data_IF_048431981188
#
_entry.id   IF_048431981188
#
_cell.length_a   1.000
_cell.length_b   1.000
_cell.length_c   1.000
_cell.angle_alpha   90.00
_cell.angle_beta   90.00
_cell.angle_gamma   90.00
#
_symmetry.space_group_name_H-M   'P 1'
#
loop_
_entity.id
_entity.type
_entity.pdbx_description
1 polymer ?
#
# COMPACT_ATOMS: atom_id res chain seq x y z
N UNK A 1 24.78 4.80 6.24
CA UNK A 1 23.03 3.70 6.45
C UNK A 1 22.59 4.54 7.36
N UNK A 2 21.18 4.79 7.33
CA UNK A 2 20.47 5.49 7.88
C UNK A 2 20.46 4.86 9.11
N UNK A 3 19.63 6.41 10.30
CA UNK A 3 19.16 5.63 11.39
C UNK A 3 17.87 4.67 11.31
N UNK A 4 16.94 4.77 10.69
CA UNK A 4 16.33 3.66 10.44
C UNK A 4 16.60 2.07 9.60
N UNK A 5 17.57 1.97 8.92
CA UNK A 5 18.50 0.57 8.81
C UNK A 5 19.34 0.32 9.58
N UNK A 6 19.66 1.44 10.56
CA UNK A 6 20.85 0.54 12.02
C UNK A 6 19.84 0.49 12.81
N UNK A 7 18.51 0.67 12.66
CA UNK A 7 17.64 0.15 14.22
C UNK A 7 17.14 -1.17 13.73
N UNK A 8 16.84 -1.35 12.46
CA UNK A 8 16.36 -2.80 11.90
C UNK A 8 17.62 -3.74 11.91
N UNK A 9 18.51 -3.34 11.24
CA UNK A 9 19.97 -4.38 11.35
C UNK A 9 20.83 -4.38 12.97
N UNK A 10 20.39 -3.72 13.53
CA UNK A 10 20.72 -3.99 15.10
C UNK A 10 19.88 -5.34 15.88
N UNK A 11 18.17 -4.92 15.24
CA UNK A 11 17.17 -6.17 15.70
C UNK A 11 17.41 -7.42 14.86
N UNK A 12 17.73 -7.27 13.00
CA UNK A 12 18.27 -8.55 12.25
C UNK A 12 19.35 -9.75 12.81
N UNK A 13 20.55 -8.65 13.36
CA UNK A 13 21.74 -9.40 13.99
C UNK A 13 21.67 -9.85 15.30
N UNK A 14 20.80 -10.15 15.77
CA UNK A 14 19.86 -10.90 17.16
C UNK A 14 18.97 -12.09 16.98
N UNK A 15 18.98 -11.83 15.96
CA UNK A 15 17.84 -13.41 15.30
C UNK A 15 18.51 -14.79 15.32
N UNK A 16 17.58 -15.31 16.10
CA UNK A 16 17.95 -16.51 16.79
C UNK A 16 18.84 -16.50 18.43
N UNK A 17 18.36 -15.49 19.10
CA UNK A 17 19.06 -15.20 20.47
C UNK A 17 17.96 -15.95 21.23
N UNK A 18 18.39 -16.50 22.11
CA UNK A 18 17.23 -17.13 23.17
C UNK A 18 17.72 -17.13 24.31
N UNK A 19 16.53 -16.87 24.95
CA UNK A 19 16.75 -16.75 26.65
C UNK A 19 17.07 -17.98 27.21
N UNK A 20 17.50 -17.96 28.41
CA UNK A 20 17.75 -19.13 29.50
C UNK A 20 16.37 -19.03 30.12
N UNK A 21 15.74 -20.25 30.48
CA UNK A 21 14.76 -20.46 31.48
C UNK A 21 15.15 -19.68 33.02
N UNK A 22 13.91 -18.83 32.66
CA UNK A 22 13.19 -18.12 32.43
C UNK A 22 13.26 -16.24 32.17
N UNK A 23 12.78 -16.06 31.48
CA UNK A 23 13.53 -14.59 30.52
C UNK A 23 14.37 -14.01 31.14
N UNK A 24 15.67 -14.62 31.46
CA UNK A 24 17.22 -14.73 31.57
C UNK A 24 17.71 -14.52 29.88
N UNK A 25 17.33 -13.19 29.78
CA UNK A 25 18.15 -12.72 28.49
C UNK A 25 19.06 -11.21 28.30
N UNK A 26 20.15 -11.41 27.90
CA UNK A 26 21.22 -10.11 28.09
C UNK A 26 20.46 -8.81 27.74
N UNK A 27 18.59 -8.69 27.11
CA UNK A 27 18.32 -7.67 26.70
C UNK A 27 17.81 -7.13 28.47
N UNK A 28 17.24 -7.56 29.37
CA UNK A 28 16.81 -7.91 30.64
C UNK A 28 18.02 -7.62 31.65
N UNK A 29 18.95 -7.95 31.17
CA UNK A 29 20.01 -7.67 32.26
C UNK A 29 20.73 -6.26 31.91
N UNK A 30 20.39 -5.65 30.68
CA UNK A 30 20.63 -4.63 30.29
C UNK A 30 19.68 -3.28 30.88
N UNK A 31 18.15 -3.64 30.55
CA UNK A 31 17.45 -3.16 31.51
C UNK A 31 17.79 -2.60 32.30
N UNK A 32 17.19 -3.77 33.45
CA UNK A 32 17.30 -3.63 34.95
C UNK A 32 18.35 -3.45 35.21
N UNK A 33 19.86 -3.43 34.98
CA UNK A 33 21.19 -2.91 35.24
C UNK A 33 21.54 -4.25 35.94
N UNK A 34 20.91 -5.68 36.29
CA UNK A 34 21.35 -7.13 36.78
C UNK A 34 20.30 -8.27 36.28
N UNK A 35 20.91 -9.43 36.15
CA UNK A 35 20.04 -10.79 36.18
C UNK A 35 19.09 -10.38 36.42
N UNK A 36 17.43 -10.34 36.19
CA UNK A 36 16.33 -11.30 36.34
C UNK A 36 15.90 -12.50 35.75
N UNK A 37 15.11 -12.60 36.47
CA UNK A 37 14.49 -14.06 36.34
C UNK A 37 13.27 -14.24 36.34
N UNK A 38 11.97 -15.24 35.58
CA UNK A 38 10.69 -14.93 35.96
C UNK A 38 9.76 -14.71 35.18
N UNK A 39 8.46 -15.36 34.80
CA UNK A 39 7.42 -14.60 34.25
C UNK A 39 7.12 -12.89 34.15
N UNK A 40 7.16 -12.47 35.19
CA UNK A 40 7.17 -10.83 35.23
C UNK A 40 8.09 -10.15 34.30
N UNK A 41 9.22 -10.78 33.76
CA UNK A 41 9.58 -10.00 32.97
C UNK A 41 10.07 -10.09 31.63
N UNK A 42 8.81 -9.95 30.66
CA UNK A 42 8.68 -10.51 29.41
C UNK A 42 9.19 -9.17 28.76
N UNK A 43 10.20 -9.93 27.73
CA UNK A 43 11.43 -8.49 27.02
C UNK A 43 11.30 -8.55 25.56
N UNK A 44 9.72 -8.53 24.89
CA UNK A 44 9.44 -8.27 23.42
C UNK A 44 9.60 -6.50 23.65
N UNK A 45 9.44 -5.66 24.96
CA UNK A 45 9.38 -4.20 24.40
C UNK A 45 10.48 -3.92 25.04
N UNK A 46 11.42 -4.83 26.00
CA UNK A 46 13.06 -4.49 26.41
C UNK A 46 13.41 -4.38 24.74
N UNK A 47 13.41 -5.51 24.42
CA UNK A 47 14.16 -5.61 22.80
C UNK A 47 14.24 -4.79 22.10
N UNK A 48 12.90 -3.94 22.02
CA UNK A 48 13.00 -3.29 20.92
C UNK A 48 13.31 -1.56 21.57
N UNK A 49 13.56 -1.44 23.11
CA UNK A 49 14.35 -0.27 23.84
C UNK A 49 15.75 -0.42 23.54
N UNK A 50 16.50 -1.89 23.46
CA UNK A 50 17.60 -2.25 23.06
C UNK A 50 18.00 -1.96 22.19
N UNK A 51 17.36 -2.59 20.92
CA UNK A 51 17.52 -1.96 19.61
C UNK A 51 18.01 -0.77 19.45
N UNK A 52 16.85 0.33 19.64
CA UNK A 52 17.12 1.72 19.89
C UNK A 52 17.87 2.30 20.55
N UNK A 53 18.23 1.90 21.42
CA UNK A 53 19.58 2.27 22.29
C UNK A 53 21.07 1.94 21.66
N UNK A 54 21.26 0.80 20.72
CA UNK A 54 22.47 0.61 19.69
C UNK A 54 22.27 1.43 18.62
N UNK A 55 21.43 2.03 18.11
CA UNK A 55 21.58 3.07 17.27
C UNK A 55 21.43 4.72 17.42
N UNK A 56 20.77 4.65 19.17
CA UNK A 56 21.26 6.50 19.93
C UNK A 56 19.96 6.77 19.26
N UNK A 57 18.85 6.16 19.28
CA UNK A 57 17.20 6.67 18.94
C UNK A 57 16.56 6.38 20.43
N UNK A 58 17.07 6.31 21.43
CA UNK A 58 16.46 5.48 22.83
C UNK A 58 15.64 6.80 22.84
N UNK A 59 14.44 6.48 24.23
CA UNK A 59 14.18 8.32 24.46
C UNK A 59 13.80 9.15 23.23
N UNK A 60 14.07 9.07 22.18
CA UNK A 60 14.09 10.39 21.13
C UNK A 60 12.85 10.08 20.32
N UNK A 61 12.70 8.74 19.42
CA UNK A 61 12.38 8.04 18.26
C UNK A 61 11.14 6.71 19.34
N UNK A 62 12.03 6.10 20.17
CA UNK A 62 11.44 5.04 20.68
C UNK A 62 11.55 5.06 21.88
N UNK A 63 10.72 4.89 23.10
CA UNK A 63 10.74 5.26 24.39
C UNK A 63 11.39 4.11 25.19
N UNK A 64 12.24 4.45 26.43
CA UNK A 64 12.21 3.27 27.13
C UNK A 64 11.66 2.35 27.79
N UNK A 65 10.89 1.23 27.93
CA UNK A 65 9.88 0.73 27.99
C UNK A 65 9.93 -0.93 27.84
N UNK A 66 9.25 -1.43 29.33
CA UNK A 66 9.00 -2.96 29.27
C UNK A 66 7.48 -3.20 29.08
N UNK A 67 6.72 -2.73 28.83
CA UNK A 67 5.02 -2.32 29.06
C UNK A 67 4.68 -2.10 27.62
N UNK A 68 4.43 -2.52 27.06
CA UNK A 68 3.81 -2.80 25.38
C UNK A 68 2.56 -1.50 25.40
N UNK A 69 1.92 -1.61 26.48
CA UNK A 69 1.16 -0.33 27.05
C UNK A 69 1.45 0.83 26.91
N UNK A 70 2.34 0.91 28.01
CA UNK A 70 3.31 2.50 27.59
C UNK A 70 3.86 3.22 26.72
N UNK A 71 4.13 1.56 25.52
CA UNK A 71 4.48 2.15 24.66
C UNK A 71 3.50 2.89 23.38
N UNK A 72 2.66 1.98 23.40
CA UNK A 72 1.45 2.60 22.67
C UNK A 72 0.94 3.73 23.05
N UNK A 73 0.87 4.27 24.60
CA UNK A 73 0.48 5.79 24.99
C UNK A 73 1.31 6.58 24.21
N UNK A 74 2.94 6.65 24.51
CA UNK A 74 3.87 7.71 24.14
C UNK A 74 3.64 7.46 22.98
N UNK A 75 3.26 7.04 21.70
CA UNK A 75 3.33 7.12 20.78
C UNK A 75 1.91 7.84 20.35
N UNK A 76 0.69 7.21 20.88
CA UNK A 76 -0.70 7.72 20.89
C UNK A 76 -0.47 9.17 21.12
N UNK A 77 -0.29 9.96 22.09
CA UNK A 77 0.20 11.27 22.86
C UNK A 77 1.01 12.11 21.61
N UNK A 78 2.01 11.48 20.96
CA UNK A 78 2.54 12.44 19.84
C UNK A 78 1.39 12.42 18.45
N UNK A 79 0.63 11.69 18.48
CA UNK A 79 -0.29 11.29 17.04
C UNK A 79 0.55 10.30 16.03
N UNK A 80 1.43 9.00 16.66
CA UNK A 80 2.00 8.62 15.92
C UNK A 80 1.50 7.01 16.07
N UNK A 81 0.27 6.98 16.40
CA UNK A 81 0.00 5.64 16.72
C UNK A 81 -1.44 5.67 15.90
N UNK A 82 -0.89 4.40 14.91
CA UNK A 82 -2.29 4.33 13.39
C UNK A 82 -2.54 2.68 13.83
N UNK A 83 -4.57 3.31 14.08
CA UNK A 83 -5.54 1.70 13.79
C UNK A 83 -5.13 1.81 12.54
N UNK A 84 -6.27 0.43 11.90
CA UNK A 84 -6.64 -0.12 10.90
C UNK A 84 -6.28 0.96 9.57
N UNK A 85 -5.65 0.41 8.27
CA UNK A 85 -5.18 1.49 7.27
C UNK A 85 -4.33 2.11 6.79
N UNK A 86 -3.45 1.74 7.97
CA UNK A 86 -2.10 2.23 7.89
C UNK A 86 -1.03 1.34 7.19
N UNK A 87 -0.67 1.63 6.25
CA UNK A 87 0.79 1.17 5.54
C UNK A 87 1.97 1.10 6.47
N UNK A 88 2.43 -0.13 7.01
CA UNK A 88 3.77 0.13 8.11
C UNK A 88 5.45 0.44 7.38
N UNK A 89 5.48 1.06 7.27
CA UNK A 89 7.31 1.21 7.00
C UNK A 89 8.62 0.68 7.76
N UNK A 90 9.59 0.46 6.98
CA UNK A 90 10.68 -0.47 7.88
C UNK A 90 11.13 0.76 9.20
N UNK A 91 11.35 -0.26 9.98
CA UNK A 91 11.38 0.04 11.33
C UNK A 91 10.31 0.77 12.32
N UNK A 92 8.71 0.90 11.88
CA UNK A 92 7.83 0.81 12.25
C UNK A 92 7.89 -0.23 13.53
N UNK A 93 6.89 0.12 14.83
CA UNK A 93 6.41 -1.21 15.36
C UNK A 93 5.28 -1.94 15.15
N UNK A 94 4.93 -2.77 15.33
CA UNK A 94 3.97 -4.04 14.99
C UNK A 94 3.70 -3.73 16.43
N UNK A 95 2.09 -3.80 17.23
CA UNK A 95 1.33 -4.11 18.19
C UNK A 95 0.28 -4.85 18.24
N UNK A 96 0.37 -6.09 18.66
CA UNK A 96 -0.21 -6.96 18.43
C UNK A 96 -1.63 -7.22 19.29
N UNK A 97 -2.25 -8.11 19.57
CA UNK A 97 -4.04 -8.08 20.20
C UNK A 97 -3.52 -7.55 21.11
N UNK A 98 -3.99 -6.95 21.73
CA UNK A 98 -4.22 -6.84 23.52
C UNK A 98 -3.27 -6.04 23.80
N UNK A 99 -2.67 -5.51 23.02
CA UNK A 99 -0.96 -5.16 23.28
C UNK A 99 -0.38 -5.60 24.16
N UNK A 100 -0.11 -7.04 23.74
CA UNK A 100 0.34 -8.11 24.52
C UNK A 100 1.83 -8.34 24.22
N UNK A 101 1.80 -7.92 22.48
CA UNK A 101 3.30 -7.87 21.89
C UNK A 101 3.54 -6.94 21.06
N UNK A 102 4.93 -7.08 20.81
CA UNK A 102 5.47 -5.77 20.16
C UNK A 102 6.72 -6.39 19.07
N UNK A 103 6.44 -5.95 17.97
CA UNK A 103 7.68 -6.20 17.10
C UNK A 103 8.58 -5.05 16.06
N UNK A 104 9.37 -4.73 15.80
CA UNK A 104 10.21 -4.56 14.83
C UNK A 104 9.77 -4.75 12.95
N UNK A 105 9.04 -3.82 12.22
CA UNK A 105 8.76 -4.11 11.17
C UNK A 105 10.06 -3.93 10.17
N UNK A 106 10.50 -5.03 9.49
CA UNK A 106 11.58 -5.38 8.99
C UNK A 106 11.40 -4.93 7.39
N UNK A 107 9.55 -5.39 6.97
CA UNK A 107 9.37 -5.10 5.58
C UNK A 107 7.90 -4.70 5.81
N UNK A 108 7.44 -4.52 4.48
CA UNK A 108 6.27 -4.60 4.28
C UNK A 108 6.06 -5.05 2.47
N UNK A 109 5.32 -5.94 1.88
CA UNK A 109 5.38 -6.30 0.79
C UNK A 109 3.39 -6.77 0.49
N UNK A 110 2.64 -6.47 1.08
CA UNK A 110 1.20 -6.88 1.14
C UNK A 110 0.71 -7.33 2.36
N UNK A 111 2.14 -7.95 3.26
CA UNK A 111 1.96 -8.44 4.59
C UNK A 111 3.17 -8.00 5.15
N UNK A 112 2.73 -7.60 6.64
CA UNK A 112 4.01 -7.02 7.46
C UNK A 112 4.55 -8.30 8.20
N UNK A 113 6.17 -8.15 7.63
CA UNK A 113 7.06 -8.68 8.27
C UNK A 113 8.12 -8.34 9.54
N UNK A 114 8.29 -9.13 10.10
CA UNK A 114 8.45 -8.20 11.96
C UNK A 114 10.05 -9.06 12.64
N UNK A 115 10.78 -8.73 13.13
CA UNK A 115 11.73 -9.19 13.90
C UNK A 115 11.53 -9.20 15.33
N UNK A 116 11.34 -9.47 15.90
CA UNK A 116 9.77 -9.76 17.55
C UNK A 116 10.81 -10.66 18.33
N UNK A 117 11.17 -10.15 19.73
CA UNK A 117 11.78 -10.61 20.81
C UNK A 117 10.96 -11.03 21.69
N UNK A 118 11.15 -12.05 22.78
CA UNK A 118 10.16 -13.14 23.37
C UNK A 118 9.49 -14.00 22.84
N UNK A 119 9.65 -14.08 21.45
CA UNK A 119 9.22 -14.65 20.51
C UNK A 119 9.39 -16.17 20.13
N UNK A 120 8.31 -17.05 20.90
CA UNK A 120 8.54 -18.27 21.69
C UNK A 120 10.16 -18.30 22.35
N UNK A 121 10.20 -17.83 23.34
CA UNK A 121 11.86 -17.38 24.18
C UNK A 121 12.59 -17.16 22.97
N UNK A 122 12.76 -16.28 22.12
CA UNK A 122 13.77 -16.22 20.99
C UNK A 122 13.52 -15.00 20.64
N UNK A 123 14.67 -13.98 19.59
CA UNK A 123 14.71 -13.22 18.90
C UNK A 123 14.08 -14.28 17.59
N UNK A 124 12.88 -13.69 16.82
CA UNK A 124 12.52 -14.14 15.49
C UNK A 124 11.84 -13.37 14.48
N UNK A 125 12.00 -13.95 13.25
CA UNK A 125 11.75 -13.01 11.94
C UNK A 125 9.87 -13.57 12.50
N UNK A 126 9.14 -12.97 11.56
CA UNK A 126 7.97 -13.72 11.66
C UNK A 126 6.43 -12.88 10.55
N UNK A 127 6.17 -13.12 10.02
CA UNK A 127 5.07 -12.95 8.89
C UNK A 127 3.82 -12.90 9.15
N UNK A 128 2.92 -12.14 8.55
CA UNK A 128 1.72 -11.57 9.15
C UNK A 128 0.85 -11.12 8.05
N UNK A 129 -0.05 -11.93 7.39
CA UNK A 129 -1.15 -11.16 6.40
C UNK A 129 -1.86 -10.28 7.04
N UNK A 130 -2.34 -9.77 6.21
CA UNK A 130 -3.47 -8.59 6.28
C UNK A 130 -4.52 -8.51 7.30
N UNK A 131 -4.77 -9.51 7.81
CA UNK A 131 -5.69 -9.55 9.15
C UNK A 131 -5.38 -10.63 10.45
N UNK A 132 -5.94 -9.54 11.56
CA UNK A 132 -6.32 -10.75 12.61
C UNK A 132 -5.16 -10.36 14.05
N UNK A 133 -3.93 -10.39 13.18
CA UNK A 133 -2.91 -10.53 14.62
C UNK A 133 -2.24 -8.74 14.53
N UNK A 134 -2.28 -8.34 14.28
CA UNK A 134 -1.47 -6.60 14.27
C UNK A 134 -3.04 -5.88 14.39
N UNK A 135 -2.89 -5.09 15.56
CA UNK A 135 -3.96 -4.45 15.31
C UNK A 135 -3.67 -2.60 15.38
N UNK A 136 -2.93 -2.27 15.51
CA UNK A 136 -2.24 -1.17 15.07
C UNK A 136 -0.53 -1.17 14.91
N UNK A 137 -0.12 0.47 14.47
CA UNK A 137 1.12 0.45 14.53
C UNK A 137 1.68 1.56 15.01
N UNK A 138 2.65 1.98 15.49
CA UNK A 138 3.08 3.22 16.30
C UNK A 138 4.55 3.78 14.95
N UNK A 139 4.52 4.64 14.14
CA UNK A 139 5.43 5.26 13.51
C UNK A 139 6.80 5.82 14.27
N UNK A 140 7.71 5.15 13.56
CA UNK A 140 8.83 5.72 14.33
C UNK A 140 9.30 7.04 13.26
N UNK A 141 9.47 8.15 13.16
CA UNK A 141 9.39 9.02 12.83
C UNK A 141 11.04 9.59 12.82
N UNK A 142 11.73 8.90 12.07
CA UNK A 142 13.41 9.22 11.65
C UNK A 142 13.70 10.44 10.96
N UNK A 143 13.88 11.40 11.15
CA UNK A 143 14.33 12.47 10.38
C UNK A 143 14.95 12.30 8.96
N UNK A 144 15.76 11.43 8.53
CA UNK A 144 16.63 11.33 7.71
C UNK A 144 16.66 10.12 6.77
N UNK A 145 15.16 10.52 6.25
CA UNK A 145 14.37 9.81 4.82
C UNK A 145 14.06 11.30 4.14
N UNK A 146 14.88 12.13 3.12
CA UNK A 146 14.21 12.34 2.26
C UNK A 146 12.56 11.46 1.89
N UNK A 147 11.58 12.64 2.32
CA UNK A 147 10.53 11.92 2.04
C UNK A 147 10.37 10.32 0.89
N UNK A 148 10.37 9.34 1.78
CA UNK A 148 9.91 8.07 0.99
C UNK A 148 8.98 8.17 0.30
N UNK A 149 8.67 9.02 -1.17
CA UNK A 149 7.69 8.70 -1.88
C UNK A 149 7.20 7.53 -1.37
N UNK A 150 5.71 8.24 -0.76
CA UNK A 150 4.62 7.73 -0.10
C UNK A 150 4.75 6.30 -1.00
N UNK A 151 4.44 4.97 -0.22
CA UNK A 151 4.10 4.13 -1.54
C UNK A 151 2.64 4.34 -2.28
N UNK A 152 3.02 4.45 -3.29
CA UNK A 152 1.87 4.94 -3.91
C UNK A 152 0.61 4.64 -3.60
N UNK A 153 0.04 5.44 -3.11
CA UNK A 153 -1.65 5.21 -2.53
C UNK A 153 -2.13 3.77 -3.73
N UNK A 154 -3.18 2.80 -3.68
CA UNK A 154 -3.41 2.08 -4.86
C UNK A 154 -3.40 2.80 -5.59
N UNK A 155 -4.44 3.80 -5.73
CA UNK A 155 -4.73 4.55 -6.81
C UNK A 155 -3.50 4.84 -7.64
N UNK A 156 -2.22 5.35 -6.80
CA UNK A 156 -1.37 6.01 -7.57
C UNK A 156 -0.62 5.51 -8.63
N UNK A 157 -0.15 3.85 -7.52
CA UNK A 157 0.45 2.84 -8.25
C UNK A 157 -0.46 2.29 -9.26
N UNK A 158 -1.76 2.09 -9.51
CA UNK A 158 -3.26 1.98 -10.27
C UNK A 158 -2.53 3.00 -11.76
N UNK A 159 -2.77 4.55 -11.18
CA UNK A 159 -1.91 4.85 -12.73
C UNK A 159 -1.10 5.07 -13.00
N UNK A 160 -0.53 4.42 -12.42
CA UNK A 160 1.12 4.70 -12.95
C UNK A 160 1.43 3.33 -13.84
N UNK A 161 0.64 2.20 -13.71
CA UNK A 161 0.28 0.70 -14.46
C UNK A 161 -0.23 0.89 -15.84
N UNK A 162 -1.53 2.18 -15.67
CA UNK A 162 -2.59 2.85 -17.01
C UNK A 162 -1.11 3.72 -17.56
N UNK A 163 -0.29 4.67 -16.98
CA UNK A 163 0.96 5.22 -17.71
C UNK A 163 1.90 4.25 -18.76
N UNK A 164 2.62 3.38 -18.16
CA UNK A 164 3.31 2.71 -18.48
C UNK A 164 2.61 1.92 -19.88
N UNK A 165 1.57 1.69 -19.31
CA UNK A 165 0.53 0.62 -20.95
C UNK A 165 0.63 1.89 -21.67
N UNK A 166 0.04 2.98 -21.66
CA UNK A 166 0.01 4.16 -22.66
C UNK A 166 1.63 4.08 -23.71
N UNK A 167 2.40 3.88 -22.85
CA UNK A 167 3.36 4.06 -23.35
C UNK A 167 4.10 2.64 -24.01
N UNK A 168 3.64 1.52 -23.74
CA UNK A 168 4.04 0.19 -24.32
C UNK A 168 3.02 0.59 -25.43
N UNK A 169 1.79 1.05 -25.65
CA UNK A 169 0.61 1.04 -26.53
C UNK A 169 1.65 2.45 -27.94
N UNK A 170 2.53 3.22 -27.50
CA UNK A 170 3.40 4.10 -28.11
C UNK A 170 2.64 5.51 -28.26
N UNK A 171 2.28 5.82 -26.45
CA UNK A 171 2.06 7.59 -26.38
C UNK A 171 2.79 7.55 -25.44
N UNK A 172 3.45 8.84 -25.69
CA UNK A 172 4.91 9.63 -24.76
C UNK A 172 3.92 9.88 -23.26
N UNK A 173 3.98 9.48 -22.49
CA UNK A 173 3.05 9.74 -21.23
C UNK A 173 4.47 9.77 -19.66
N UNK A 174 4.17 10.82 -19.15
CA UNK A 174 5.02 10.96 -18.01
C UNK A 174 4.19 9.66 -17.07
N UNK A 175 4.95 9.12 -16.10
CA UNK A 175 4.37 8.15 -15.40
C UNK A 175 4.95 8.37 -13.88
N UNK A 176 4.26 9.08 -13.45
CA UNK A 176 3.80 9.66 -12.08
C UNK A 176 2.71 9.40 -11.00
N UNK A 177 1.99 8.68 -11.94
CA UNK A 177 0.91 8.50 -10.78
C UNK A 177 -0.39 9.57 -11.00
N UNK A 178 -0.06 10.38 -11.65
CA UNK A 178 -1.10 11.56 -11.68
C UNK A 178 -2.53 11.34 -12.85
N UNK A 179 -3.76 11.29 -13.04
CA UNK A 179 -4.50 11.02 -14.12
C UNK A 179 -4.86 12.17 -14.59
N UNK A 180 -3.49 13.35 -14.67
CA UNK A 180 -3.89 14.37 -15.14
C UNK A 180 -3.98 14.38 -16.85
N UNK A 181 -3.98 16.11 -17.46
CA UNK A 181 -4.95 16.43 -18.98
C UNK A 181 -3.75 15.44 -20.00
N UNK A 182 -2.47 15.19 -19.76
CA UNK A 182 -1.96 14.43 -20.96
C UNK A 182 -2.30 12.76 -20.66
N UNK A 183 -2.50 11.88 -18.91
CA UNK A 183 -2.84 10.70 -18.91
C UNK A 183 -4.01 10.47 -19.93
N UNK A 184 -5.29 11.62 -19.42
CA UNK A 184 -6.04 11.20 -19.94
C UNK A 184 -6.58 11.52 -21.83
N UNK A 185 -5.74 12.43 -22.16
CA UNK A 185 -5.91 12.75 -23.56
C UNK A 185 -5.24 11.67 -24.17
N UNK A 186 -4.24 10.89 -23.53
CA UNK A 186 -3.46 9.40 -24.16
C UNK A 186 -4.65 8.13 -24.07
N UNK A 187 -5.08 7.90 -23.01
CA UNK A 187 -6.43 7.28 -22.63
C UNK A 187 -7.13 7.11 -23.85
N UNK A 188 -7.63 8.34 -24.37
CA UNK A 188 -8.76 8.91 -25.27
C UNK A 188 -8.10 8.55 -26.55
N UNK A 189 -6.69 8.81 -27.07
CA UNK A 189 -6.14 8.28 -28.05
C UNK A 189 -6.28 7.16 -28.45
N UNK A 190 -5.95 5.88 -27.55
CA UNK A 190 -5.87 4.87 -27.49
C UNK A 190 -7.17 3.93 -28.14
N UNK A 191 -8.85 4.65 -27.16
CA UNK A 191 -9.93 4.44 -27.40
C UNK A 191 -10.23 4.68 -29.12
N UNK A 192 -9.99 5.73 -29.26
CA UNK A 192 -9.94 6.53 -30.86
C UNK A 192 -9.59 5.62 -31.85
N UNK A 193 -8.06 5.47 -31.63
CA UNK A 193 -7.13 4.62 -32.63
C UNK A 193 -7.66 3.14 -32.82
N UNK A 194 -8.26 2.14 -31.77
CA UNK A 194 -8.91 1.15 -31.68
C UNK A 194 -10.46 1.26 -32.09
N UNK A 195 -11.58 2.15 -32.14
CA UNK A 195 -12.61 2.44 -32.91
C UNK A 195 -12.21 2.18 -34.46
N UNK A 196 -10.65 3.08 -34.86
CA UNK A 196 -10.65 2.75 -36.57
C UNK A 196 -10.29 1.85 -36.21
N UNK A 197 -9.34 1.19 -35.97
CA UNK A 197 -8.20 -0.45 -36.39
C UNK A 197 -9.71 -1.59 -36.14
N UNK A 198 -10.65 -1.34 -35.16
CA UNK A 198 -11.90 -2.78 -35.31
C UNK A 198 -13.27 -2.42 -35.65
N UNK A 199 -13.58 -0.83 -36.27
CA UNK A 199 -14.56 -0.77 -36.96
C UNK A 199 -14.54 -0.04 -38.48
N UNK A 200 -13.49 0.73 -38.37
CA UNK A 200 -12.79 1.45 -39.59
C UNK A 200 -13.36 3.00 -39.11
N UNK A 201 -13.94 3.99 -38.08
CA UNK A 201 -14.85 4.66 -37.99
C UNK A 201 -13.83 5.91 -38.51
N UNK A 202 -12.47 5.71 -38.66
CA UNK A 202 -11.93 6.61 -39.41
C UNK A 202 -11.38 8.42 -38.80
N UNK A 203 -11.39 8.46 -37.45
CA UNK A 203 -10.95 9.30 -36.46
C UNK A 203 -10.22 9.95 -36.62
N UNK A 204 -9.68 10.93 -36.75
CA UNK A 204 -8.56 11.82 -36.24
C UNK A 204 -8.69 11.49 -35.05
N UNK A 205 -6.96 10.31 -34.44
CA UNK A 205 -6.84 10.57 -33.27
C UNK A 205 -6.19 11.46 -32.86
N UNK A 206 -6.70 12.48 -31.80
CA UNK A 206 -6.22 13.55 -31.28
C UNK A 206 -6.40 13.91 -29.71
N UNK A 207 -6.95 12.85 -29.71
CA UNK A 207 -7.16 12.35 -27.98
C UNK A 207 -8.18 13.25 -26.88
N UNK A 208 -9.10 14.12 -27.87
CA UNK A 208 -10.27 14.93 -27.67
C UNK A 208 -11.66 13.14 -27.80
N UNK A 209 -12.30 13.55 -26.74
CA UNK A 209 -13.79 12.59 -26.78
C UNK A 209 -14.65 13.97 -27.73
N UNK A 210 -15.01 13.92 -28.42
CA UNK A 210 -15.72 14.99 -29.51
C UNK A 210 -16.61 14.57 -29.89
N UNK A 211 -17.89 15.20 -31.15
CA UNK A 211 -18.90 14.78 -31.38
C UNK A 211 -18.57 13.32 -32.25
N UNK A 212 -17.89 13.58 -33.20
CA UNK A 212 -17.37 12.38 -34.19
C UNK A 212 -16.61 11.15 -33.35
N UNK A 213 -16.29 10.98 -32.00
CA UNK A 213 -15.93 10.21 -31.21
C UNK A 213 -16.87 9.33 -31.16
N UNK A 214 -17.95 10.53 -30.43
CA UNK A 214 -19.27 10.23 -29.96
C UNK A 214 -20.15 9.21 -30.60
N UNK A 215 -20.41 9.49 -32.04
CA UNK A 215 -21.12 9.07 -33.33
C UNK A 215 -20.36 7.78 -33.19
N UNK A 216 -19.02 7.72 -33.34
CA UNK A 216 -18.47 6.02 -33.49
C UNK A 216 -18.47 5.36 -32.33
N UNK A 217 -18.88 5.74 -31.22
CA UNK A 217 -18.83 5.05 -29.78
C UNK A 217 -20.10 3.85 -30.01
N UNK A 218 -21.15 4.04 -31.05
CA UNK A 218 -22.46 3.10 -30.55
C UNK A 218 -22.41 1.42 -30.55
N UNK A 219 -20.83 1.01 -29.94
CA UNK A 219 -20.83 -0.23 -29.55
C UNK A 219 -20.91 -0.41 -28.51
N UNK A 220 -21.58 -1.51 -27.59
CA UNK A 220 -21.61 -1.55 -26.57
C UNK A 220 -20.81 -2.50 -26.27
N UNK A 221 -19.95 -2.57 -25.07
CA UNK A 221 -19.17 -3.35 -24.45
C UNK A 221 -19.24 -3.44 -23.11
N UNK A 222 -19.35 -4.93 -23.17
CA UNK A 222 -20.17 -5.82 -21.70
C UNK A 222 -19.01 -6.99 -21.11
N UNK A 223 -19.60 -6.97 -20.44
CA UNK A 223 -19.12 -8.67 -19.89
C UNK A 223 -18.58 -9.54 -21.15
N UNK A 224 -16.98 -10.17 -21.00
CA UNK A 224 -16.67 -11.09 -22.00
C UNK A 224 -16.00 -10.56 -23.17
N UNK A 225 -16.07 -9.17 -23.35
CA UNK A 225 -15.26 -8.64 -24.16
C UNK A 225 -13.70 -8.37 -23.46
N UNK A 226 -12.94 -8.53 -24.88
CA UNK A 226 -11.48 -8.43 -24.43
C UNK A 226 -10.45 -7.30 -25.16
N UNK A 227 -9.77 -7.11 -25.00
CA UNK A 227 -8.62 -6.07 -26.00
C UNK A 227 -8.88 -5.04 -25.32
N UNK A 228 -8.06 -3.83 -26.16
CA UNK A 228 -7.81 -2.40 -26.15
C UNK A 228 -8.56 -1.39 -25.90
N UNK A 229 -9.61 -1.85 -26.06
CA UNK A 229 -10.70 -1.09 -26.33
C UNK A 229 -11.49 -1.34 -24.61
N UNK A 230 -11.72 -2.41 -23.80
CA UNK A 230 -12.32 -2.86 -22.79
C UNK A 230 -10.64 -2.20 -21.80
N UNK A 231 -9.47 -2.39 -21.97
CA UNK A 231 -8.36 -1.91 -21.36
C UNK A 231 -8.13 -0.03 -21.20
N UNK A 232 -8.97 0.31 -22.39
CA UNK A 232 -9.04 1.52 -22.44
C UNK A 232 -9.75 2.23 -21.13
N UNK A 233 -11.16 1.28 -21.15
CA UNK A 233 -12.45 1.77 -20.33
C UNK A 233 -11.71 1.47 -19.07
N UNK A 234 -11.07 0.50 -18.58
CA UNK A 234 -10.90 0.07 -17.21
C UNK A 234 -9.31 1.49 -17.10
N UNK A 235 -8.58 1.68 -18.37
CA UNK A 235 -7.75 3.34 -17.70
C UNK A 235 -8.59 4.25 -17.48
N UNK A 236 -9.62 4.35 -18.12
CA UNK A 236 -10.73 5.46 -17.58
C UNK A 236 -11.20 5.31 -16.15
N UNK A 237 -11.65 4.31 -15.95
CA UNK A 237 -11.94 4.23 -14.74
C UNK A 237 -11.14 4.63 -13.37
N UNK A 238 -9.74 4.05 -13.70
CA UNK A 238 -8.92 4.25 -12.79
C UNK A 238 -8.22 5.10 -12.49
N UNK A 239 -8.38 6.10 -13.68
CA UNK A 239 -7.89 7.69 -13.97
C UNK A 239 -8.72 8.52 -13.00
N UNK A 240 -10.73 8.07 -13.36
CA UNK A 240 -11.73 8.68 -12.28
C UNK A 240 -11.27 8.19 -10.80
N UNK A 241 -10.92 7.29 -10.27
CA UNK A 241 -10.97 6.65 -8.79
C UNK A 241 -11.64 6.01 -8.33
N UNK A 242 -11.61 4.64 -9.86
CA UNK A 242 -12.44 3.71 -9.25
C UNK A 242 -11.17 2.39 -9.37
N UNK A 243 -11.14 1.39 -8.44
CA UNK A 243 -10.82 0.52 -8.40
C UNK A 243 -10.86 -0.48 -9.16
N UNK A 244 -10.32 -1.22 -10.21
CA UNK A 244 -10.07 -1.98 -11.50
C UNK A 244 -9.82 -2.92 -11.91
N UNK A 245 -9.58 -4.29 -12.06
CA UNK A 245 -8.31 -5.07 -13.00
C UNK A 245 -8.13 -4.64 -13.71
N UNK A 246 -6.97 -4.06 -14.27
CA UNK A 246 -6.23 -3.93 -15.55
C UNK A 246 -6.17 -4.73 -16.73
N UNK A 247 -6.58 -5.64 -16.81
CA UNK A 247 -6.20 -6.81 -17.36
C UNK A 247 -6.76 -6.49 -18.98
N UNK A 248 -7.78 -5.98 -19.13
CA UNK A 248 -7.86 -5.75 -21.17
C UNK A 248 -9.31 -6.83 -21.38
N UNK A 249 -9.61 -7.59 -20.38
CA UNK A 249 -10.94 -8.56 -20.06
C UNK A 249 -12.08 -8.13 -19.43
N UNK A 250 -12.99 -8.31 -19.90
CA UNK A 250 -14.23 -7.33 -19.26
C UNK A 250 -15.18 -8.48 -18.36
N UNK A 251 -14.35 -8.55 -17.11
CA UNK A 251 -15.17 -9.37 -16.18
C UNK A 251 -15.89 -9.05 -15.01
N UNK A 252 -16.48 -9.65 -13.82
CA UNK A 252 -17.11 -9.56 -13.00
C UNK A 252 -16.84 -8.01 -12.45
N UNK A 253 -15.41 -8.29 -12.20
CA UNK A 253 -15.27 -6.96 -11.62
C UNK A 253 -15.20 -5.34 -12.36
N UNK A 254 -14.89 -5.81 -13.93
CA UNK A 254 -15.10 -4.83 -14.52
C UNK A 254 -16.76 -4.22 -14.57
N UNK A 255 -17.37 -5.29 -14.61
CA UNK A 255 -18.95 -5.09 -14.79
C UNK A 255 -19.72 -4.56 -13.74
N UNK A 256 -19.39 -4.60 -12.08
CA UNK A 256 -19.00 -4.07 -11.48
C UNK A 256 -18.93 -2.78 -10.84
N UNK A 257 -17.70 -2.22 -11.22
CA UNK A 257 -17.07 -1.17 -11.38
C UNK A 257 -18.05 0.01 -12.46
N UNK A 258 -18.33 -0.16 -13.64
CA UNK A 258 -18.99 0.14 -14.19
C UNK A 258 -20.52 0.60 -13.69
N UNK A 259 -21.08 -0.70 -13.14
CA UNK A 259 -22.02 -0.22 -12.55
C UNK A 259 -22.15 0.98 -11.65
N UNK A 260 -21.01 0.66 -10.13
CA UNK A 260 -20.69 1.54 -9.50
C UNK A 260 -20.40 2.93 -10.11
N UNK A 261 -19.84 3.33 -10.82
CA UNK A 261 -19.37 4.70 -11.91
C UNK A 261 -20.81 5.26 -12.26
N UNK A 262 -21.33 4.29 -13.32
CA UNK A 262 -22.59 4.85 -13.68
C UNK A 262 -23.71 5.28 -12.43
N UNK A 263 -24.30 4.27 -11.42
CA UNK A 263 -24.63 5.05 -10.57
C UNK A 263 -24.52 6.00 -9.46
N UNK A 264 -22.86 6.47 -9.50
CA UNK A 264 -22.27 7.59 -8.78
C UNK A 264 -22.79 9.08 -9.62
N UNK A 265 -22.56 8.88 -11.22
CA UNK A 265 -23.43 9.73 -12.22
C UNK A 265 -24.30 10.00 -12.27
N UNK A 266 -25.32 9.15 -11.86
CA UNK A 266 -26.95 9.74 -11.57
C UNK A 266 -27.60 8.76 -12.81
N UNK A 267 -26.74 7.65 -13.45
CA UNK A 267 -26.85 6.90 -14.92
C UNK A 267 -27.80 5.82 -13.92
N UNK A 268 -28.67 4.70 -14.83
CA UNK A 268 -28.78 3.50 -14.54
C UNK A 268 -27.77 2.81 -14.35
N UNK A 269 -27.56 2.06 -13.41
CA UNK A 269 -26.26 1.26 -13.15
C UNK A 269 -26.40 -0.32 -13.82
N UNK A 270 -26.56 -0.42 -15.06
CA UNK A 270 -26.16 -1.97 -15.87
C UNK A 270 -25.31 -2.39 -16.09
N UNK A 271 -23.93 -2.00 -15.58
CA UNK A 271 -22.95 -2.39 -15.53
C UNK A 271 -22.28 -3.23 -17.34
N UNK A 272 -22.55 -2.07 -18.00
CA UNK A 272 -22.52 -1.90 -19.51
C UNK A 272 -21.96 -0.87 -20.32
N UNK A 273 -20.70 -0.89 -20.81
CA UNK A 273 -20.54 0.26 -21.61
C UNK A 273 -21.25 1.10 -22.59
N UNK A 274 -22.01 1.51 -23.09
CA UNK A 274 -23.14 2.08 -24.27
C UNK A 274 -22.37 3.18 -24.46
N UNK A 275 -22.76 4.07 -25.85
CA UNK A 275 -22.85 5.24 -26.50
C UNK A 275 -22.64 6.13 -25.01
N UNK A 276 -23.78 6.11 -24.12
CA UNK A 276 -23.90 7.50 -22.83
C UNK A 276 -22.64 7.57 -22.07
N UNK A 277 -22.64 6.55 -21.94
CA UNK A 277 -21.80 6.01 -20.46
C UNK A 277 -20.16 5.62 -21.26
N UNK A 278 -19.72 5.68 -22.19
CA UNK A 278 -18.77 6.06 -22.85
C UNK A 278 -18.46 7.51 -22.90
N UNK A 279 -19.48 8.23 -23.39
CA UNK A 279 -19.18 10.17 -23.48
C UNK A 279 -18.92 10.81 -21.91
N UNK A 280 -19.54 10.02 -20.99
CA UNK A 280 -19.27 10.31 -19.23
C UNK A 280 -17.49 9.84 -19.02
N UNK A 281 -17.55 8.50 -19.66
CA UNK A 281 -16.26 8.12 -19.23
C UNK A 281 -14.97 8.61 -19.49
N UNK A 282 -14.83 9.38 -20.88
CA UNK A 282 -13.84 9.93 -21.40
C UNK A 282 -13.80 11.36 -21.64
N UNK A 283 -15.28 12.36 -20.81
CA UNK A 283 -14.45 13.64 -20.61
C UNK A 283 -14.98 14.08 -18.86
#
# INVERSE_FOLDING_TARGET
>A
MSKRDEFVEAAASQVGTKEIPVNIVKYNEWYYGHPVSGDGYAWCDVFVSWCAMCCGILDILVPMQNYVPSTVEWYKERGLYHEGGYTPKKGDLAIFQRQAHIGIVEYYDGGTHTIEGNKSDMVKRCSYNTYGSIIGYCEVAFEDEPPTPEPPSDQKARIMTVQRWLNDYGYNTTVDGIAGPQTNSNIVKVYQNELNKQFGAGLKVDGEYGDLTYAASWHTISKGANGNITKSIQAALTAKGYEVEFTGYYGDDTEYTVAGYQNDIGMTPTGVVDQDTTAQLYT
#
